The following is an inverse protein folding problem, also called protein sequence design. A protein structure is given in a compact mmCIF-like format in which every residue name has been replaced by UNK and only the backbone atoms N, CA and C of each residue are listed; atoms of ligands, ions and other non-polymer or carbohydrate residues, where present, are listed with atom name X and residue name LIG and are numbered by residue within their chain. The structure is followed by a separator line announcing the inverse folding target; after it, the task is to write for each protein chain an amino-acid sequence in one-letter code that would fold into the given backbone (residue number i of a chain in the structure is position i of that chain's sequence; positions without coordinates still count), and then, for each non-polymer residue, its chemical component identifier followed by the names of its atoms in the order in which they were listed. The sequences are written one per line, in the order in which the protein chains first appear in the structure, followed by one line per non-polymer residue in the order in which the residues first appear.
data_IF_718119588913
#
_entry.id   IF_718119588913
#
_cell.length_a   1.000
_cell.length_b   1.000
_cell.length_c   1.000
_cell.angle_alpha   90.00
_cell.angle_beta   90.00
_cell.angle_gamma   90.00
#
_symmetry.space_group_name_H-M   'P 1'
#
loop_
_entity.id
_entity.type
_entity.pdbx_description
1 polymer ?
#
# COMPACT_ATOMS: atom_id res chain seq x y z
N UNK A 1 8.97 16.73 -21.69
CA UNK A 1 7.88 16.27 -20.59
C UNK A 1 7.04 16.99 -21.32
N UNK A 2 5.22 15.99 -21.06
CA UNK A 2 4.27 16.49 -21.71
C UNK A 2 3.56 17.33 -20.89
N UNK A 3 3.01 18.71 -21.33
CA UNK A 3 2.28 19.95 -20.42
C UNK A 3 0.94 20.52 -20.83
N UNK A 4 -0.04 19.31 -21.35
CA UNK A 4 -0.96 19.93 -22.49
C UNK A 4 -2.13 20.65 -20.94
N UNK A 5 -2.96 21.93 -21.83
CA UNK A 5 -3.70 21.96 -20.68
C UNK A 5 -4.90 21.53 -21.48
N UNK A 6 -5.56 20.72 -20.32
CA UNK A 6 -6.97 19.99 -20.95
C UNK A 6 -8.24 20.49 -19.93
N UNK A 7 -9.18 21.12 -20.40
CA UNK A 7 -10.40 21.74 -19.68
C UNK A 7 -11.16 20.34 -19.03
N UNK A 8 -12.10 20.63 -18.32
CA UNK A 8 -12.14 19.78 -17.67
C UNK A 8 -13.67 18.72 -18.36
N UNK A 9 -14.22 19.71 -19.32
CA UNK A 9 -15.17 18.77 -20.04
C UNK A 9 -14.83 18.13 -21.60
N UNK A 10 -13.29 18.26 -21.09
CA UNK A 10 -12.70 17.27 -22.68
C UNK A 10 -11.96 16.14 -21.81
N UNK A 11 -12.28 15.72 -20.30
CA UNK A 11 -11.71 14.42 -19.70
C UNK A 11 -12.44 13.15 -20.30
N UNK A 12 -11.94 12.62 -20.93
CA UNK A 12 -12.67 11.41 -21.15
C UNK A 12 -12.35 10.24 -19.94
N UNK A 13 -13.29 9.70 -20.12
CA UNK A 13 -13.34 8.34 -18.89
C UNK A 13 -12.50 7.32 -19.79
N UNK A 14 -11.75 6.38 -18.68
CA UNK A 14 -11.21 5.45 -19.02
C UNK A 14 -11.63 4.57 -18.42
N UNK A 15 -12.67 4.25 -19.31
CA UNK A 15 -13.45 2.90 -18.57
C UNK A 15 -12.38 1.50 -18.18
N UNK A 16 -11.45 1.08 -19.18
CA UNK A 16 -10.78 -0.21 -18.67
C UNK A 16 -9.91 0.15 -17.17
N UNK A 17 -9.41 1.27 -17.02
CA UNK A 17 -8.89 1.54 -16.10
C UNK A 17 -9.38 1.61 -14.61
N UNK A 18 -11.22 1.91 -15.20
CA UNK A 18 -12.23 1.71 -13.72
C UNK A 18 -12.22 0.11 -13.60
N UNK A 19 -12.74 -0.53 -15.43
CA UNK A 19 -12.95 -1.74 -14.61
C UNK A 19 -11.44 -2.81 -14.21
N UNK A 20 -10.61 -2.07 -14.20
CA UNK A 20 -8.94 -2.96 -13.71
C UNK A 20 -9.09 -2.57 -12.21
N UNK A 21 -9.74 -1.09 -11.21
CA UNK A 21 -9.93 -0.59 -10.10
C UNK A 21 -10.48 -1.39 -9.48
N UNK A 22 -11.73 -2.26 -10.07
CA UNK A 22 -12.71 -3.23 -9.33
C UNK A 22 -12.13 -4.38 -9.33
N UNK A 23 -10.90 -5.01 -10.25
CA UNK A 23 -10.41 -6.16 -10.29
C UNK A 23 -9.42 -6.38 -8.34
N UNK A 24 -9.43 -5.44 -8.13
CA UNK A 24 -8.51 -4.77 -7.45
C UNK A 24 -8.66 -4.19 -5.61
N UNK A 25 -10.19 -4.17 -5.56
CA UNK A 25 -10.58 -3.71 -4.59
C UNK A 25 -10.84 -4.41 -3.40
N UNK A 26 -10.80 -5.65 -3.73
CA UNK A 26 -10.56 -6.49 -2.29
C UNK A 26 -8.87 -6.55 -1.80
N UNK A 27 -7.82 -5.99 -2.98
CA UNK A 27 -6.68 -6.28 -2.36
C UNK A 27 -5.93 -5.81 -1.14
N UNK A 28 -6.88 -4.77 -0.65
CA UNK A 28 -6.80 -4.35 0.57
C UNK A 28 -7.53 -5.00 2.02
N UNK A 29 -7.86 -5.80 1.28
CA UNK A 29 -8.09 -7.07 2.67
C UNK A 29 -7.01 -8.01 3.12
N UNK A 30 -7.38 -8.41 4.16
CA UNK A 30 -6.31 -9.75 4.80
C UNK A 30 -7.19 -10.89 4.22
N UNK A 31 -6.46 -11.85 3.30
CA UNK A 31 -7.31 -13.31 2.83
C UNK A 31 -7.86 -14.35 4.07
N UNK A 32 -7.21 -14.36 5.15
CA UNK A 32 -7.69 -15.00 6.36
C UNK A 32 -9.06 -14.30 7.03
N UNK A 33 -8.83 -12.79 7.23
CA UNK A 33 -9.37 -12.16 8.58
C UNK A 33 -10.60 -11.12 7.78
N UNK A 34 -10.73 -10.83 6.51
CA UNK A 34 -11.69 -9.84 5.39
C UNK A 34 -11.32 -8.76 6.28
N UNK A 35 -10.51 -8.58 7.08
CA UNK A 35 -10.46 -7.13 7.92
C UNK A 35 -8.99 -6.26 6.57
N UNK A 36 -9.51 -4.76 6.75
CA UNK A 36 -8.17 -4.15 6.01
C UNK A 36 -6.78 -4.37 6.10
N UNK A 37 -5.93 -4.12 5.32
CA UNK A 37 -4.51 -4.49 5.45
C UNK A 37 -4.01 -2.50 5.45
N UNK A 38 -4.37 -1.88 6.86
CA UNK A 38 -3.83 -0.70 7.35
C UNK A 38 -2.87 -0.73 8.03
N UNK A 39 -1.97 -1.80 8.72
CA UNK A 39 -0.97 -1.71 9.86
C UNK A 39 0.36 -2.41 8.89
N UNK A 40 1.48 -2.32 9.05
CA UNK A 40 2.84 -2.60 8.65
C UNK A 40 3.94 -3.13 9.20
N UNK A 41 4.13 -4.86 9.76
CA UNK A 41 4.61 -4.95 10.13
C UNK A 41 6.22 -4.94 9.63
N UNK A 42 7.24 -4.37 11.06
CA UNK A 42 8.27 -3.97 10.15
C UNK A 42 9.58 -5.13 10.20
N UNK A 43 9.15 -6.41 10.50
CA UNK A 43 10.08 -7.53 10.61
C UNK A 43 9.75 -8.20 9.60
N UNK A 44 8.67 -8.50 9.18
CA UNK A 44 8.04 -9.44 8.13
C UNK A 44 7.98 -8.93 6.98
N UNK A 45 8.30 -7.28 6.90
CA UNK A 45 8.04 -6.47 5.82
C UNK A 45 6.71 -6.83 4.75
N UNK A 46 5.69 -6.50 5.49
CA UNK A 46 4.24 -7.27 5.24
C UNK A 46 3.29 -6.31 5.59
N UNK A 47 2.35 -6.16 4.93
CA UNK A 47 0.98 -5.65 5.35
C UNK A 47 0.15 -6.32 6.14
N UNK A 48 -0.10 -6.09 7.79
CA UNK A 48 -1.04 -7.19 8.33
C UNK A 48 -2.45 -5.97 8.51
N UNK A 49 -3.61 -6.66 8.96
CA UNK A 49 -4.91 -6.61 9.76
C UNK A 49 -4.70 -6.78 11.03
N UNK A 50 -5.85 -5.96 11.99
CA UNK A 50 -5.69 -5.96 13.35
C UNK A 50 -6.24 -6.95 13.89
N UNK A 51 -6.38 -8.44 13.27
CA UNK A 51 -6.32 -9.50 13.97
C UNK A 51 -5.38 -10.14 13.85
N UNK A 52 -4.64 -9.97 12.22
CA UNK A 52 -2.75 -10.48 12.21
C UNK A 52 -1.63 -9.41 13.21
N UNK A 53 -2.17 -8.31 14.01
CA UNK A 53 -0.94 -8.29 14.30
C UNK A 53 -1.22 -8.62 15.84
N UNK A 54 -2.22 -9.07 16.37
CA UNK A 54 -2.59 -9.84 17.96
C UNK A 54 -1.99 -11.51 17.37
N UNK A 55 -2.26 -11.90 16.32
CA UNK A 55 -1.84 -13.06 16.25
C UNK A 55 -0.36 -13.35 16.76
N UNK A 56 -0.11 -15.20 17.44
CA UNK A 56 1.07 -15.07 18.03
C UNK A 56 2.28 -15.00 16.69
N UNK A 57 2.04 -15.14 15.24
CA UNK A 57 3.10 -14.34 14.11
C UNK A 57 3.50 -13.25 14.13
N UNK A 58 2.68 -12.03 14.52
CA UNK A 58 3.03 -11.29 14.60
C UNK A 58 2.89 -10.35 15.89
N UNK A 59 2.46 -10.63 17.25
CA UNK A 59 2.29 -10.49 18.20
C UNK A 59 3.86 -9.27 18.85
N UNK A 60 5.05 -10.04 18.52
CA UNK A 60 6.29 -9.45 19.20
C UNK A 60 6.82 -8.19 17.86
N UNK A 61 6.27 -8.49 17.03
CA UNK A 61 7.16 -7.51 15.68
C UNK A 61 6.78 -6.05 16.32
N UNK A 62 7.41 -5.39 15.88
CA UNK A 62 6.76 -3.44 15.61
C UNK A 62 5.90 -3.56 14.47
N UNK A 63 4.51 -2.59 14.80
CA UNK A 63 3.58 -2.64 13.48
C UNK A 63 3.14 -0.89 13.60
N UNK A 64 3.30 -0.14 12.52
CA UNK A 64 3.29 0.73 12.20
C UNK A 64 1.56 1.50 11.41
N UNK A 65 1.18 2.39 11.78
CA UNK A 65 0.04 2.12 10.63
C UNK A 65 0.87 2.77 9.27
N UNK A 66 0.15 2.39 8.13
CA UNK A 66 0.51 2.85 6.30
C UNK A 66 0.80 3.93 6.80
N UNK A 67 0.30 4.70 6.96
CA UNK A 67 0.95 6.18 6.88
C UNK A 67 2.30 6.65 7.62
N UNK A 68 2.38 5.85 8.27
CA UNK A 68 3.40 6.45 9.71
C UNK A 68 4.30 5.55 9.27
N UNK A 69 4.42 4.44 8.73
CA UNK A 69 5.21 3.84 7.61
C UNK A 69 5.28 4.48 6.27
N UNK A 70 4.61 5.07 5.86
CA UNK A 70 5.26 5.92 4.24
C UNK A 70 5.56 7.14 4.64
N UNK A 71 5.46 7.50 5.83
CA UNK A 71 6.67 8.84 6.66
C UNK A 71 7.66 8.65 6.48
N UNK A 72 7.83 7.11 7.56
CA UNK A 72 9.14 6.75 8.18
C UNK A 72 9.95 6.49 7.07
N UNK A 73 9.34 5.78 5.83
CA UNK A 73 10.57 5.85 4.89
C UNK A 73 9.89 6.56 3.43
N UNK A 74 9.62 7.42 4.01
CA UNK A 74 9.23 8.30 2.88
C UNK A 74 10.76 9.34 2.74
N UNK A 75 11.28 8.90 1.54
CA UNK A 75 12.58 9.52 0.99
C UNK A 75 12.93 10.97 1.37
N UNK A 76 13.82 11.33 2.01
CA UNK A 76 14.24 12.60 1.70
C UNK A 76 15.93 12.24 0.39
N UNK A 77 14.95 12.88 -0.68
CA UNK A 77 15.53 13.64 -1.53
C UNK A 77 17.40 12.23 -2.11
N UNK A 78 17.34 11.15 -1.43
CA UNK A 78 18.28 10.40 -1.91
C UNK A 78 17.92 9.07 -2.42
N UNK A 79 18.12 8.62 -3.84
CA UNK A 79 17.60 7.19 -4.38
C UNK A 79 18.54 6.42 -3.76
N UNK A 80 18.07 6.00 -2.77
CA UNK A 80 18.57 4.33 -2.80
C UNK A 80 16.95 3.70 -2.26
N UNK A 81 16.83 3.14 -3.62
CA UNK A 81 16.00 1.99 -3.63
C UNK A 81 15.82 0.64 -2.72
N UNK A 82 16.59 0.65 -1.62
CA UNK A 82 16.86 -0.31 0.04
C UNK A 82 15.89 0.07 0.28
N UNK A 83 15.43 1.18 0.79
CA UNK A 83 14.98 1.40 1.67
C UNK A 83 14.03 1.70 1.65
N UNK A 84 12.95 0.51 0.31
CA UNK A 84 11.30 0.72 0.21
C UNK A 84 11.39 -0.85 -0.09
N UNK A 85 12.26 -1.91 0.00
CA UNK A 85 12.80 -3.28 -0.26
C UNK A 85 11.22 -3.49 0.28
N UNK A 86 11.26 -3.17 1.77
CA UNK A 86 10.01 -3.85 2.80
C UNK A 86 8.86 -3.37 1.63
N UNK A 87 8.36 -2.39 1.36
CA UNK A 87 7.16 -2.44 1.17
C UNK A 87 6.88 -2.83 -0.67
N UNK A 88 7.89 -3.19 -1.12
CA UNK A 88 7.62 -4.24 -2.16
C UNK A 88 7.07 -5.48 -1.76
N UNK A 89 7.44 -6.12 -1.06
CA UNK A 89 7.36 -7.42 -0.95
C UNK A 89 5.66 -7.45 -0.53
N UNK A 90 4.93 -6.68 -0.02
CA UNK A 90 3.40 -6.59 0.02
C UNK A 90 3.04 -6.40 -1.40
N UNK A 91 3.68 -5.84 -2.20
CA UNK A 91 2.97 -5.92 -3.42
C UNK A 91 2.86 -7.02 -5.11
N UNK A 92 3.63 -7.95 -3.97
CA UNK A 92 3.74 -8.80 -5.26
C UNK A 92 3.49 -10.01 -4.98
#
# INVERSE_FOLDING_TARGET
MCRARILKENLRPNWDLARLAELFKDWNLCKKHQEKLNLFCEEDGETVCVVCERSPEHRSHPVLLMEEAAQKYQVGNTLDLGSFGPFLRSLI
#
